data_IF_186938681651
#
_entry.id   IF_186938681651
#
_cell.length_a   1.000
_cell.length_b   1.000
_cell.length_c   1.000
_cell.angle_alpha   90.00
_cell.angle_beta   90.00
_cell.angle_gamma   90.00
#
_symmetry.space_group_name_H-M   'P 1'
#
loop_
_entity.id
_entity.type
_entity.pdbx_description
1 polymer ?
#
# COMPACT_ATOMS: atom_id res chain seq x y z
N UNK A 1 -1.50 -7.55 -18.69
CA UNK A 1 -1.27 -6.34 -18.21
C UNK A 1 -1.22 -6.82 -16.98
N UNK A 2 -2.50 -6.69 -15.84
CA UNK A 2 -2.02 -6.60 -14.58
C UNK A 2 -1.52 -7.51 -13.70
N UNK A 3 -1.84 -8.89 -14.13
CA UNK A 3 -1.27 -10.07 -13.38
C UNK A 3 -0.02 -10.15 -13.96
N UNK A 4 0.57 -9.59 -15.02
CA UNK A 4 1.96 -8.99 -14.98
C UNK A 4 2.74 -8.60 -13.98
N UNK A 5 1.87 -6.97 -14.26
CA UNK A 5 2.65 -6.04 -12.70
C UNK A 5 2.57 -7.17 -11.36
N UNK A 6 1.54 -7.70 -11.13
CA UNK A 6 1.29 -8.34 -10.30
C UNK A 6 2.58 -9.27 -10.10
N UNK A 7 3.72 -9.68 -10.73
CA UNK A 7 4.48 -10.96 -10.68
C UNK A 7 5.82 -9.95 -10.26
N UNK A 8 6.29 -8.84 -11.15
CA UNK A 8 7.23 -7.21 -10.81
C UNK A 8 6.94 -6.99 -8.84
N UNK A 9 8.01 -8.15 -8.32
CA UNK A 9 8.10 -7.89 -7.15
C UNK A 9 8.89 -6.59 -6.92
N UNK A 10 8.54 -5.84 -5.73
CA UNK A 10 9.14 -4.60 -5.13
C UNK A 10 8.55 -3.51 -5.70
N UNK A 11 7.19 -3.39 -6.39
CA UNK A 11 6.27 -2.57 -6.84
C UNK A 11 5.21 -1.79 -6.26
N UNK A 12 4.77 -0.60 -6.50
CA UNK A 12 3.08 -0.63 -5.49
C UNK A 12 2.50 -1.57 -5.95
N UNK A 13 2.22 -1.87 -7.94
CA UNK A 13 1.38 -2.20 -7.77
C UNK A 13 1.36 -3.84 -7.83
N UNK A 14 2.15 -4.72 -7.35
CA UNK A 14 2.59 -6.19 -6.60
C UNK A 14 2.13 -5.99 -5.11
N UNK A 15 2.29 -4.75 -4.50
CA UNK A 15 2.19 -4.64 -3.28
C UNK A 15 0.43 -4.42 -2.53
N UNK A 16 -0.15 -3.64 -4.10
CA UNK A 16 -1.34 -3.64 -4.34
C UNK A 16 -2.47 -5.08 -4.03
N UNK A 17 -1.61 -5.78 -4.78
CA UNK A 17 -2.09 -7.08 -5.52
C UNK A 17 -2.56 -8.03 -4.49
N UNK A 18 -1.59 -8.33 -4.00
CA UNK A 18 -0.94 -8.84 -2.87
C UNK A 18 -1.86 -8.98 -1.48
N UNK A 19 -2.19 -7.60 -1.18
CA UNK A 19 -2.98 -6.99 -0.25
C UNK A 19 -4.24 -6.92 -0.47
N UNK A 20 -4.81 -6.88 -2.19
CA UNK A 20 -6.12 -6.62 -1.91
C UNK A 20 -6.81 -8.67 -2.87
N UNK A 21 -5.62 -8.92 -3.16
CA UNK A 21 -5.54 -10.98 -2.98
C UNK A 21 -5.98 -11.63 -2.07
N UNK A 22 -5.40 -11.48 -0.38
CA UNK A 22 -5.21 -11.76 0.49
C UNK A 22 -6.75 -11.49 0.78
N UNK A 23 -7.42 -10.26 0.69
CA UNK A 23 -8.74 -10.13 1.43
C UNK A 23 -10.21 -10.41 0.33
N UNK A 24 -9.43 -10.47 -1.03
CA UNK A 24 -11.04 -10.23 -1.81
C UNK A 24 -10.90 -11.18 -2.74
N UNK A 25 -9.35 -12.33 -3.21
CA UNK A 25 -9.18 -13.13 -4.26
C UNK A 25 -8.50 -12.43 -5.32
N UNK A 26 -7.72 -13.50 -5.99
CA UNK A 26 -7.00 -12.97 -7.30
C UNK A 26 -7.59 -12.58 -8.33
N UNK A 27 -8.96 -12.46 -8.42
CA UNK A 27 -9.30 -11.73 -10.19
C UNK A 27 -9.79 -10.37 -9.47
N UNK A 28 -10.84 -10.21 -8.22
CA UNK A 28 -10.73 -9.00 -7.85
C UNK A 28 -9.78 -7.85 -7.40
N UNK A 29 -8.52 -8.66 -6.99
CA UNK A 29 -7.35 -8.08 -7.24
C UNK A 29 -6.81 -7.21 -8.18
N UNK A 30 -6.72 -8.66 -9.68
CA UNK A 30 -6.04 -8.28 -10.69
C UNK A 30 -7.26 -6.96 -11.45
N UNK A 31 -8.65 -6.86 -11.31
CA UNK A 31 -9.02 -5.79 -11.71
C UNK A 31 -9.19 -4.55 -11.09
N UNK A 32 -8.44 -4.42 -10.13
CA UNK A 32 -8.42 -3.29 -9.12
C UNK A 32 -7.21 -2.53 -9.41
N UNK A 33 -6.05 -3.57 -9.92
CA UNK A 33 -4.77 -3.04 -10.27
C UNK A 33 -5.06 -1.99 -11.56
N UNK A 34 -5.82 -3.19 -12.66
CA UNK A 34 -5.95 -2.82 -13.65
C UNK A 34 -6.71 -1.77 -14.03
N UNK A 35 -7.26 -0.78 -12.50
CA UNK A 35 -7.98 0.40 -12.61
C UNK A 35 -6.97 1.29 -12.08
N UNK A 36 -6.24 0.59 -11.56
CA UNK A 36 -4.69 1.31 -10.96
C UNK A 36 -4.01 2.06 -12.11
N UNK A 37 -3.41 1.12 -12.76
CA UNK A 37 -2.75 1.01 -14.34
C UNK A 37 -3.60 1.99 -15.42
N UNK A 38 -4.72 2.06 -15.36
CA UNK A 38 -5.25 3.22 -16.54
C UNK A 38 -5.71 4.38 -15.82
N UNK A 39 -5.79 4.46 -14.37
CA UNK A 39 -5.61 5.66 -13.75
C UNK A 39 -4.36 6.80 -13.74
N UNK A 40 -3.10 5.58 -13.75
CA UNK A 40 -1.83 5.89 -14.16
C UNK A 40 -1.75 6.51 -15.61
N UNK A 41 -1.40 5.88 -16.30
CA UNK A 41 -1.60 6.05 -17.70
C UNK A 41 -2.70 7.40 -18.20
N UNK A 42 -3.81 7.91 -17.82
CA UNK A 42 -4.34 9.02 -17.83
C UNK A 42 -3.60 10.40 -17.62
N UNK A 43 -2.93 9.82 -15.87
CA UNK A 43 -2.13 10.86 -16.01
C UNK A 43 -1.05 11.13 -16.57
N UNK A 44 -0.25 9.97 -17.63
CA UNK A 44 0.85 10.11 -17.96
C UNK A 44 0.64 10.79 -18.85
N UNK A 45 -0.41 10.29 -19.95
CA UNK A 45 -1.23 11.46 -20.70
C UNK A 45 -1.02 12.80 -20.58
N UNK A 46 -2.17 12.80 -19.85
CA UNK A 46 -2.40 14.54 -18.85
C UNK A 46 -1.23 15.19 -18.95
N UNK A 47 -0.45 15.03 -17.86
CA UNK A 47 0.76 15.79 -17.85
C UNK A 47 1.76 15.56 -18.51
N UNK A 48 2.01 14.37 -19.74
CA UNK A 48 3.52 14.70 -19.98
C UNK A 48 3.98 13.92 -19.25
N UNK A 49 4.05 13.38 -17.99
CA UNK A 49 5.08 13.35 -17.08
C UNK A 49 5.35 11.68 -16.89
N UNK A 50 6.51 11.36 -16.93
CA UNK A 50 6.50 9.60 -16.56
C UNK A 50 5.89 8.94 -15.12
N UNK A 51 5.48 7.90 -15.32
CA UNK A 51 5.08 7.40 -13.95
C UNK A 51 6.08 6.99 -12.93
N UNK A 52 6.10 7.58 -11.98
CA UNK A 52 7.48 7.74 -10.85
C UNK A 52 6.71 6.35 -10.01
N UNK A 53 7.40 5.00 -9.64
CA UNK A 53 7.25 4.31 -9.19
C UNK A 53 6.75 4.37 -7.41
N UNK A 54 5.77 4.16 -6.49
CA UNK A 54 5.98 4.71 -4.90
C UNK A 54 6.92 3.33 -4.11
N UNK A 55 6.93 2.40 -4.85
CA UNK A 55 7.77 1.18 -3.99
C UNK A 55 6.81 0.23 -3.45
N UNK A 56 7.55 -0.68 -2.44
CA UNK A 56 6.38 -1.63 -2.38
C UNK A 56 6.01 -1.24 -0.74
N UNK A 57 6.77 -0.46 -0.03
CA UNK A 57 6.09 0.44 1.23
C UNK A 57 5.49 0.98 1.68
N UNK A 58 4.73 2.06 0.28
CA UNK A 58 4.14 2.95 0.44
C UNK A 58 2.93 3.01 1.13
N UNK A 59 2.29 1.38 1.18
CA UNK A 59 0.65 1.24 2.41
C UNK A 59 1.42 1.16 3.53
N UNK A 60 2.60 0.57 3.98
CA UNK A 60 3.09 0.66 5.15
C UNK A 60 3.49 1.65 6.04
N UNK A 61 4.07 2.24 5.39
CA UNK A 61 4.24 3.82 5.42
C UNK A 61 2.84 5.14 5.77
N UNK A 62 2.21 4.51 4.92
CA UNK A 62 0.75 5.77 4.79
C UNK A 62 -0.07 5.01 6.03
N UNK A 63 0.09 3.60 6.78
CA UNK A 63 -0.60 3.25 7.93
C UNK A 63 0.34 3.01 9.07
N UNK A 64 1.52 3.62 9.08
CA UNK A 64 2.57 3.60 10.07
C UNK A 64 1.86 4.69 11.14
N UNK A 65 1.25 5.93 11.32
CA UNK A 65 0.99 6.38 12.06
C UNK A 65 -0.94 5.50 12.75
N UNK A 66 -1.28 5.27 11.66
CA UNK A 66 -2.22 4.35 12.51
C UNK A 66 -2.20 3.09 13.35
N UNK A 67 -0.90 2.08 12.96
CA UNK A 67 -0.65 1.26 13.53
C UNK A 67 -0.30 1.59 14.93
N UNK A 68 0.94 2.68 14.61
CA UNK A 68 1.09 3.45 16.17
C UNK A 68 0.24 4.03 17.27
N UNK A 69 -0.23 4.26 16.34
CA UNK A 69 -1.90 5.01 17.51
C UNK A 69 -2.45 3.64 17.80
N UNK A 70 -2.79 2.68 17.55
CA UNK A 70 -3.54 1.53 17.85
C UNK A 70 -2.71 0.93 18.48
N UNK A 71 -1.40 1.04 18.23
CA UNK A 71 -0.42 -0.53 19.37
C UNK A 71 -0.25 0.16 20.59
N UNK A 72 -0.05 1.57 20.91
CA UNK A 72 -0.37 2.90 22.03
C UNK A 72 -1.65 2.35 22.92
N UNK A 73 -2.66 2.37 21.99
CA UNK A 73 -4.12 2.15 22.22
C UNK A 73 -4.00 0.74 23.43
N UNK A 74 -4.09 -0.34 22.38
CA UNK A 74 -3.73 -1.60 23.17
C UNK A 74 -3.15 -1.85 24.21
N UNK A 75 -1.82 -1.09 24.53
CA UNK A 75 -0.83 -1.54 25.71
C UNK A 75 -1.44 -0.54 26.64
N UNK A 76 -2.26 0.23 26.54
CA UNK A 76 -2.47 1.38 27.43
C UNK A 76 -3.94 0.48 27.95
N UNK A 77 -4.58 -0.24 26.97
CA UNK A 77 -5.84 -1.07 27.61
C UNK A 77 -5.22 -2.05 28.62
N UNK A 78 -3.91 -2.42 28.63
CA UNK A 78 -3.59 -3.65 29.71
C UNK A 78 -2.94 -2.74 30.49
N UNK A 79 -2.83 -1.76 31.21
CA UNK A 79 -2.70 -1.14 31.98
C UNK A 79 -1.33 -0.84 32.38
N UNK A 80 -0.49 -0.63 30.84
CA UNK A 80 0.74 -0.33 31.04
C UNK A 80 0.74 1.33 30.62
N UNK A 81 1.49 2.03 30.83
CA UNK A 81 1.75 3.18 31.02
C UNK A 81 2.96 3.61 29.83
N UNK A 82 2.60 3.53 28.19
CA UNK A 82 3.32 4.30 27.20
C UNK A 82 4.19 5.21 26.95
N UNK A 83 5.45 5.33 26.59
CA UNK A 83 6.25 6.60 26.66
C UNK A 83 6.50 5.80 24.92
N UNK A 84 6.43 6.62 23.98
CA UNK A 84 6.67 6.74 22.53
C UNK A 84 7.95 7.61 22.50
N UNK A 85 8.95 7.41 22.23
CA UNK A 85 10.53 8.14 21.83
C UNK A 85 10.43 7.75 20.69
N UNK A 86 11.12 8.73 19.66
CA UNK A 86 11.73 8.63 18.61
C UNK A 86 13.09 8.69 18.18
N UNK A 87 13.04 7.39 17.68
CA UNK A 87 14.68 7.12 17.49
C UNK A 87 14.68 7.57 15.93
N UNK A 88 15.87 9.24 16.43
CA UNK A 88 16.32 9.30 14.90
C UNK A 88 16.68 8.11 13.87
#
# INVERSE_FOLDING_TARGET
AARAAARTKNTYLSSQYHRLAARRGANRAAVAVAHSILTIVYHILKRKQPYIELGPSYYEERKRDTVIKQSIKKLESLGVKVIVESVA
#
